data_IF_001469932679
#
_entry.id   IF_001469932679
#
_cell.length_a   1.000
_cell.length_b   1.000
_cell.length_c   1.000
_cell.angle_alpha   90.00
_cell.angle_beta   90.00
_cell.angle_gamma   90.00
#
_symmetry.space_group_name_H-M   'P 1'
#
loop_
_entity.id
_entity.type
_entity.pdbx_description
1 polymer ?
#
# COMPACT_ATOMS: atom_id res chain seq x y z
N UNK A 1 -40.77 -13.80 25.80
CA UNK A 1 -41.61 -13.65 24.71
C UNK A 1 -42.20 -14.38 25.05
N UNK A 2 -43.42 -14.38 24.21
CA UNK A 2 -44.45 -15.40 24.04
C UNK A 2 -44.13 -16.60 23.44
N UNK A 3 -42.93 -16.76 22.41
CA UNK A 3 -42.34 -17.96 21.91
C UNK A 3 -41.92 -18.38 22.62
N UNK A 4 -40.89 -18.55 23.73
CA UNK A 4 -40.34 -19.36 24.73
C UNK A 4 -41.61 -20.22 25.50
N UNK A 5 -42.78 -19.29 25.70
CA UNK A 5 -43.54 -20.12 25.85
C UNK A 5 -44.43 -21.33 25.62
N UNK A 6 -44.51 -20.95 24.41
CA UNK A 6 -44.85 -21.84 23.08
C UNK A 6 -44.32 -23.23 23.00
N UNK A 7 -42.80 -22.65 22.94
CA UNK A 7 -41.54 -23.86 23.06
C UNK A 7 -41.56 -24.77 24.26
N UNK A 8 -41.66 -24.20 25.44
CA UNK A 8 -42.46 -24.74 26.69
C UNK A 8 -43.60 -25.43 26.60
N UNK A 9 -44.34 -25.62 25.97
CA UNK A 9 -45.64 -26.32 25.49
C UNK A 9 -45.80 -26.86 24.21
N UNK A 10 -44.53 -27.42 23.82
CA UNK A 10 -44.51 -28.06 22.77
C UNK A 10 -44.93 -28.08 21.56
N UNK A 11 -45.64 -26.45 21.25
CA UNK A 11 -46.22 -25.91 20.29
C UNK A 11 -45.61 -25.83 18.86
N UNK A 12 -44.43 -25.32 19.56
CA UNK A 12 -43.35 -24.36 18.51
C UNK A 12 -42.15 -25.42 18.80
N UNK A 13 -41.04 -25.01 17.94
CA UNK A 13 -39.61 -25.73 17.94
C UNK A 13 -38.85 -24.61 17.64
N UNK A 14 -38.35 -23.90 18.98
CA UNK A 14 -37.26 -23.05 18.35
C UNK A 14 -35.99 -23.62 17.44
N UNK A 15 -35.37 -23.39 16.44
CA UNK A 15 -33.83 -23.76 16.19
C UNK A 15 -33.19 -22.55 15.41
N UNK A 16 -32.26 -22.78 16.32
CA UNK A 16 -30.94 -21.39 15.70
C UNK A 16 -30.54 -21.40 14.24
N UNK A 17 -30.86 -21.09 13.43
CA UNK A 17 -29.40 -21.25 12.45
C UNK A 17 -28.91 -19.82 12.01
N UNK A 18 -28.02 -20.46 11.99
CA UNK A 18 -26.76 -19.68 11.68
C UNK A 18 -26.51 -18.97 10.77
N UNK A 19 -26.87 -17.68 10.07
CA UNK A 19 -26.74 -17.30 9.13
C UNK A 19 -25.29 -15.95 9.03
N UNK A 20 -24.30 -16.87 8.00
CA UNK A 20 -23.13 -15.73 8.05
C UNK A 20 -23.07 -14.78 7.09
N UNK A 21 -22.94 -13.55 7.53
CA UNK A 21 -22.63 -12.68 6.42
C UNK A 21 -21.55 -12.70 5.74
N UNK A 22 -21.75 -12.38 4.34
CA UNK A 22 -21.02 -12.13 3.40
C UNK A 22 -20.88 -11.01 2.67
N UNK A 23 -19.62 -9.84 2.63
CA UNK A 23 -19.80 -8.60 2.31
C UNK A 23 -19.32 -8.62 0.50
N UNK A 24 -19.55 -9.89 -0.04
CA UNK A 24 -19.20 -9.80 -1.11
C UNK A 24 -19.80 -10.25 -2.50
N UNK A 25 -20.36 -9.36 -3.16
CA UNK A 25 -21.52 -10.32 -4.01
C UNK A 25 -20.24 -10.90 -4.73
N UNK A 26 -19.72 -12.52 -5.03
CA UNK A 26 -19.34 -13.26 -5.73
C UNK A 26 -19.94 -13.46 -6.77
N UNK A 27 -21.15 -12.70 -7.50
CA UNK A 27 -22.11 -13.69 -8.82
C UNK A 27 -21.59 -13.32 -10.14
N UNK A 28 -20.28 -12.58 -10.31
CA UNK A 28 -19.91 -12.54 -11.73
C UNK A 28 -18.60 -12.48 -11.67
N UNK A 29 -17.93 -13.33 -10.69
CA UNK A 29 -16.63 -14.01 -11.01
C UNK A 29 -16.26 -15.12 -12.02
N UNK A 30 -16.51 -14.89 -13.35
CA UNK A 30 -16.31 -15.43 -14.61
C UNK A 30 -14.62 -15.55 -14.90
N UNK A 31 -13.91 -16.56 -14.31
CA UNK A 31 -13.08 -17.22 -15.55
C UNK A 31 -11.79 -15.93 -15.94
N UNK A 32 -10.66 -15.48 -14.91
CA UNK A 32 -9.56 -14.95 -15.28
C UNK A 32 -8.75 -16.10 -15.85
N UNK A 33 -8.31 -15.52 -17.29
CA UNK A 33 -7.24 -16.31 -18.02
C UNK A 33 -6.46 -16.72 -17.28
N UNK A 34 -6.14 -18.19 -17.03
CA UNK A 34 -4.83 -18.62 -16.28
C UNK A 34 -3.39 -18.22 -17.18
N UNK A 35 -2.63 -17.02 -16.61
CA UNK A 35 -1.67 -16.91 -17.22
C UNK A 35 -0.38 -17.98 -16.62
N UNK A 36 -0.32 -18.41 -17.52
CA UNK A 36 1.47 -18.86 -17.35
C UNK A 36 2.83 -17.88 -16.60
N UNK A 37 3.29 -18.61 -15.86
CA UNK A 37 4.10 -18.09 -15.07
C UNK A 37 5.62 -17.53 -16.47
N UNK A 38 5.97 -16.48 -15.92
CA UNK A 38 7.52 -16.19 -16.79
C UNK A 38 8.44 -17.36 -16.12
N UNK A 39 9.52 -16.95 -17.27
CA UNK A 39 10.93 -18.12 -16.86
C UNK A 39 11.28 -17.35 -15.30
N UNK A 40 11.33 -16.20 -15.22
CA UNK A 40 11.78 -15.63 -14.04
C UNK A 40 10.98 -15.64 -12.78
N UNK A 41 9.64 -16.12 -13.14
CA UNK A 41 8.66 -16.03 -11.99
C UNK A 41 8.87 -17.31 -11.38
N UNK A 42 8.94 -18.03 -12.57
CA UNK A 42 8.94 -20.07 -12.29
C UNK A 42 10.17 -20.09 -11.04
N UNK A 43 11.70 -19.55 -11.60
CA UNK A 43 12.94 -19.13 -11.08
C UNK A 43 12.96 -19.22 -9.80
N UNK A 44 11.68 -18.17 -9.92
CA UNK A 44 11.41 -17.07 -8.69
C UNK A 44 10.98 -17.99 -7.45
N UNK A 45 9.88 -18.97 -7.53
CA UNK A 45 8.97 -19.88 -7.09
C UNK A 45 10.02 -21.10 -6.62
N UNK A 46 10.91 -21.59 -7.30
CA UNK A 46 11.82 -22.68 -7.38
C UNK A 46 12.81 -22.22 -5.84
N UNK A 47 13.17 -20.71 -6.46
CA UNK A 47 14.03 -20.54 -5.34
C UNK A 47 13.59 -20.23 -3.83
N UNK A 48 12.16 -19.86 -3.32
CA UNK A 48 11.54 -19.96 -2.54
C UNK A 48 11.02 -21.19 -1.48
N UNK A 49 11.34 -22.06 -2.39
CA UNK A 49 10.69 -23.56 -2.30
C UNK A 49 12.26 -23.78 -2.17
N UNK A 50 13.35 -23.85 -2.38
CA UNK A 50 14.65 -24.62 -2.10
C UNK A 50 14.66 -23.78 -0.31
N UNK A 51 14.41 -22.97 -0.63
CA UNK A 51 14.50 -22.00 1.10
C UNK A 51 13.82 -22.48 2.04
N UNK A 52 12.58 -22.81 2.02
CA UNK A 52 11.09 -23.36 3.03
C UNK A 52 11.67 -24.60 2.69
N UNK A 53 12.92 -25.60 1.96
CA UNK A 53 13.21 -26.76 2.78
C UNK A 53 14.35 -27.16 3.48
N UNK A 54 14.67 -25.72 3.55
CA UNK A 54 15.95 -25.64 5.11
C UNK A 54 15.28 -26.17 6.00
N UNK A 55 16.09 -26.67 7.26
CA UNK A 55 15.62 -27.12 8.91
C UNK A 55 14.98 -25.53 9.67
N UNK A 56 15.76 -24.42 8.93
CA UNK A 56 15.20 -22.80 9.57
C UNK A 56 14.96 -22.36 8.59
N UNK A 57 13.74 -21.98 7.63
CA UNK A 57 13.87 -21.65 6.81
C UNK A 57 13.16 -19.97 7.42
N UNK A 58 14.47 -19.29 6.14
CA UNK A 58 14.71 -17.96 6.61
C UNK A 58 13.14 -16.72 6.37
N UNK A 59 12.82 -16.18 6.33
CA UNK A 59 11.78 -15.11 5.66
C UNK A 59 12.27 -14.45 4.40
N UNK A 60 11.40 -14.67 3.52
CA UNK A 60 11.69 -14.17 1.82
C UNK A 60 11.47 -13.01 1.73
N UNK A 61 12.33 -12.12 0.96
CA UNK A 61 11.63 -10.87 0.55
C UNK A 61 12.36 -10.91 -0.89
N UNK A 62 10.87 -10.69 -1.54
CA UNK A 62 10.59 -10.18 -3.20
C UNK A 62 10.86 -9.17 -3.65
N UNK A 63 11.93 -8.78 -3.76
CA UNK A 63 12.00 -7.27 -4.72
C UNK A 63 12.05 -7.48 -6.01
N UNK A 64 10.88 -7.08 -6.39
CA UNK A 64 10.18 -7.16 -7.75
C UNK A 64 9.83 -5.45 -8.12
N UNK A 65 10.32 -5.06 -9.13
CA UNK A 65 9.35 -3.73 -10.16
C UNK A 65 7.96 -4.11 -10.40
N UNK A 66 7.51 -2.86 -10.26
CA UNK A 66 6.16 -2.61 -10.61
C UNK A 66 5.41 -3.28 -11.75
N UNK A 67 4.71 -4.38 -12.05
CA UNK A 67 4.42 -5.07 -12.93
C UNK A 67 5.14 -6.31 -13.79
N UNK A 68 5.96 -6.54 -12.58
CA UNK A 68 7.06 -7.71 -12.37
C UNK A 68 6.07 -8.88 -12.21
N UNK A 69 4.78 -9.35 -11.74
CA UNK A 69 3.82 -10.33 -11.60
C UNK A 69 4.15 -10.46 -10.49
N UNK A 70 4.79 -10.09 -9.29
CA UNK A 70 4.63 -10.48 -7.65
C UNK A 70 3.39 -11.23 -7.21
N UNK A 71 2.21 -10.77 -7.50
CA UNK A 71 0.66 -11.88 -7.46
C UNK A 71 0.73 -12.81 -7.97
N UNK A 72 1.70 -13.01 -9.29
CA UNK A 72 1.46 -14.40 -9.78
C UNK A 72 2.84 -15.43 -9.05
N UNK A 73 3.53 -15.38 -8.40
CA UNK A 73 4.10 -15.80 -7.62
C UNK A 73 3.76 -16.43 -6.25
N UNK A 74 2.88 -15.47 -5.88
CA UNK A 74 1.98 -15.53 -4.82
C UNK A 74 1.20 -16.41 -4.59
N UNK A 75 -0.17 -16.18 -6.02
CA UNK A 75 -0.78 -16.96 -6.06
C UNK A 75 -0.20 -18.87 -6.82
N UNK A 76 0.69 -18.91 -6.59
CA UNK A 76 1.50 -19.83 -7.62
C UNK A 76 2.00 -20.95 -5.93
N UNK A 77 2.36 -19.87 -5.06
CA UNK A 77 2.95 -20.28 -3.75
C UNK A 77 1.59 -20.63 -2.88
N UNK A 78 0.46 -20.28 -2.73
CA UNK A 78 -0.55 -20.39 -2.25
C UNK A 78 -1.20 -21.68 -2.72
N UNK A 79 -0.91 -21.68 -3.65
CA UNK A 79 -1.45 -23.49 -4.05
C UNK A 79 -1.00 -24.10 -4.09
N UNK A 80 0.51 -24.12 -3.40
CA UNK A 80 1.15 -25.45 -3.07
C UNK A 80 0.97 -25.71 -1.78
N UNK A 81 0.46 -24.39 -1.20
CA UNK A 81 0.80 -24.56 0.08
C UNK A 81 -0.77 -25.17 0.73
N UNK A 82 -2.03 -24.63 -0.33
CA UNK A 82 -3.15 -25.54 0.16
C UNK A 82 -3.25 -26.70 -0.45
N UNK A 83 -2.23 -27.42 -1.56
CA UNK A 83 -2.16 -29.00 -1.61
C UNK A 83 -1.31 -29.54 -0.41
N UNK A 84 -0.87 -29.24 0.71
CA UNK A 84 -0.18 -29.97 1.98
C UNK A 84 -1.04 -29.71 2.61
N UNK A 85 -2.46 -29.11 2.10
CA UNK A 85 -3.41 -29.20 3.20
C UNK A 85 -3.69 -27.96 4.65
N UNK A 86 -2.66 -27.02 3.83
CA UNK A 86 -1.95 -25.84 4.79
C UNK A 86 -3.12 -24.42 4.44
N UNK A 87 -3.20 -23.56 5.07
CA UNK A 87 -3.72 -22.50 5.13
C UNK A 87 -3.11 -21.02 5.31
N UNK A 88 -3.53 -20.49 4.01
CA UNK A 88 -2.41 -18.81 4.02
C UNK A 88 -3.43 -17.87 4.08
N UNK A 89 -2.59 -16.50 4.80
CA UNK A 89 -2.78 -15.12 4.97
C UNK A 89 -2.34 -14.38 3.85
N UNK A 90 -2.95 -13.42 3.32
CA UNK A 90 -2.04 -12.55 2.99
C UNK A 90 -2.56 -11.36 2.67
N UNK A 91 -1.63 -10.25 3.49
CA UNK A 91 -1.63 -9.34 3.61
C UNK A 91 -1.43 -8.31 2.53
N UNK A 92 -2.60 -7.01 2.58
CA UNK A 92 -2.91 -6.76 1.32
C UNK A 92 -2.94 -4.98 2.27
N UNK A 93 -2.44 -3.71 1.84
CA UNK A 93 -2.75 -2.49 2.71
C UNK A 93 -4.17 -2.08 2.05
N UNK A 94 -5.24 -1.67 2.92
CA UNK A 94 -6.10 -1.18 2.10
C UNK A 94 -6.00 -0.34 1.12
N UNK A 95 -5.29 0.10 1.02
CA UNK A 95 -5.48 1.62 -0.29
C UNK A 95 -4.98 0.45 -1.73
N UNK A 96 -4.63 -0.55 -1.75
CA UNK A 96 -3.99 -1.59 -2.84
C UNK A 96 -5.35 -2.80 -2.78
N UNK A 97 -6.55 -2.94 -1.69
CA UNK A 97 -7.27 -4.20 -1.66
C UNK A 97 -8.27 -3.05 -2.66
N UNK A 98 -7.87 -3.35 -3.59
CA UNK A 98 -9.13 -3.11 -4.71
C UNK A 98 -9.96 -4.49 -5.26
N UNK A 99 -10.94 -4.24 -5.73
CA UNK A 99 -11.94 -4.80 -6.30
C UNK A 99 -10.67 -5.82 -7.10
N UNK A 100 -10.53 -5.31 -8.30
CA UNK A 100 -9.52 -6.45 -8.97
C UNK A 100 -8.44 -7.29 -8.73
N UNK A 101 -7.64 -6.73 -7.93
CA UNK A 101 -6.58 -7.25 -6.35
C UNK A 101 -7.54 -8.56 -6.12
N UNK A 102 -8.50 -8.49 -5.24
CA UNK A 102 -9.31 -9.60 -4.98
C UNK A 102 -9.80 -10.65 -5.33
N UNK A 103 -10.62 -9.27 -6.76
CA UNK A 103 -10.77 -10.76 -7.87
C UNK A 103 -10.27 -11.83 -8.69
N UNK A 104 -8.67 -11.51 -8.40
CA UNK A 104 -7.81 -12.04 -9.26
C UNK A 104 -7.51 -13.24 -7.78
N UNK A 105 -7.25 -13.52 -6.75
CA UNK A 105 -7.78 -14.56 -5.54
C UNK A 105 -8.63 -15.28 -6.04
N UNK A 106 -10.07 -14.53 -6.06
CA UNK A 106 -11.63 -15.20 -6.47
C UNK A 106 -11.34 -16.62 -7.62
N UNK A 107 -11.28 -15.63 -8.77
CA UNK A 107 -10.93 -16.35 -9.64
C UNK A 107 -10.01 -17.96 -9.74
N UNK A 108 -9.18 -17.55 -8.35
CA UNK A 108 -7.92 -18.88 -8.84
C UNK A 108 -8.40 -19.84 -7.73
N UNK A 109 -9.27 -19.15 -6.46
CA UNK A 109 -9.10 -20.32 -5.35
C UNK A 109 -10.75 -20.36 -5.15
N UNK A 110 -11.77 -19.61 -5.55
CA UNK A 110 -13.24 -19.80 -5.44
C UNK A 110 -13.63 -19.42 -3.63
N UNK A 111 -14.89 -20.10 -3.19
CA UNK A 111 -14.88 -20.40 -2.30
C UNK A 111 -13.98 -20.05 -0.99
N UNK A 112 -12.64 -20.80 -1.26
CA UNK A 112 -12.16 -21.16 -0.60
C UNK A 112 -10.89 -19.53 0.53
N UNK A 113 -11.30 -18.93 -0.65
CA UNK A 113 -10.80 -16.90 -0.10
C UNK A 113 -11.88 -16.45 0.66
N UNK A 114 -11.35 -15.37 1.87
CA UNK A 114 -12.27 -14.80 2.59
C UNK A 114 -11.90 -13.39 2.43
N UNK A 115 -12.06 -12.19 2.87
CA UNK A 115 -11.26 -11.00 2.77
C UNK A 115 -11.94 -10.40 3.99
N UNK A 116 -11.26 -9.64 4.47
CA UNK A 116 -11.48 -8.95 5.71
C UNK A 116 -11.09 -7.42 5.05
N UNK A 117 -11.50 -5.98 5.35
CA UNK A 117 -11.31 -5.28 4.85
C UNK A 117 -12.45 -3.72 6.24
N UNK A 118 -11.67 -2.56 6.43
CA UNK A 118 -12.29 -1.68 7.50
C UNK A 118 -13.61 -0.80 7.26
N UNK A 119 -13.67 -1.63 6.03
CA UNK A 119 -15.51 -1.42 5.85
C UNK A 119 -16.38 -2.09 6.32
N UNK A 120 -16.04 -3.60 6.90
CA UNK A 120 -16.87 -4.31 7.17
C UNK A 120 -17.35 -4.11 8.66
N UNK A 121 -18.25 -4.36 9.46
CA UNK A 121 -18.71 -4.31 10.83
C UNK A 121 -18.19 -5.19 11.51
N UNK A 122 -18.26 -5.37 12.58
CA UNK A 122 -17.60 -6.06 14.09
C UNK A 122 -18.46 -7.27 13.58
N UNK A 123 -19.32 -7.16 13.57
CA UNK A 123 -20.02 -8.94 13.05
C UNK A 123 -19.79 -9.58 12.04
N UNK A 124 -19.74 -8.66 10.78
CA UNK A 124 -18.77 -9.38 9.45
C UNK A 124 -17.33 -10.00 9.54
N UNK A 125 -16.58 -9.32 10.10
CA UNK A 125 -15.39 -9.80 10.53
C UNK A 125 -14.94 -10.87 11.82
N UNK A 126 -16.01 -10.96 12.52
CA UNK A 126 -16.70 -12.07 13.21
C UNK A 126 -16.63 -13.28 12.34
N UNK A 127 -17.83 -13.33 11.72
CA UNK A 127 -18.06 -14.32 10.84
C UNK A 127 -17.16 -14.63 9.71
N UNK A 128 -15.94 -13.91 9.50
CA UNK A 128 -14.72 -14.60 8.20
C UNK A 128 -14.32 -15.30 9.34
N UNK A 129 -13.68 -14.59 10.72
CA UNK A 129 -12.75 -15.83 11.47
C UNK A 129 -13.42 -16.52 11.59
N UNK A 130 -14.77 -16.98 12.27
CA UNK A 130 -15.15 -18.25 12.28
C UNK A 130 -15.35 -19.11 11.30
N UNK A 131 -15.56 -18.48 9.85
CA UNK A 131 -15.97 -19.30 8.48
C UNK A 131 -13.97 -19.91 8.25
N UNK A 132 -12.92 -19.19 8.68
CA UNK A 132 -11.88 -19.46 8.92
C UNK A 132 -11.74 -20.30 10.39
N UNK A 133 -11.95 -20.52 11.15
CA UNK A 133 -11.73 -21.40 12.20
C UNK A 133 -12.51 -23.05 12.05
N UNK A 134 -13.39 -22.92 11.63
CA UNK A 134 -14.13 -24.01 10.89
C UNK A 134 -13.68 -24.55 9.63
N UNK A 135 -12.40 -24.26 8.91
CA UNK A 135 -12.08 -24.55 7.84
C UNK A 135 -12.60 -24.31 6.34
N UNK A 136 -13.84 -23.61 6.64
CA UNK A 136 -14.68 -23.58 5.44
C UNK A 136 -13.83 -22.23 4.50
N UNK A 137 -13.18 -21.49 4.93
CA UNK A 137 -12.18 -20.82 4.20
C UNK A 137 -10.42 -21.23 4.25
N UNK A 138 -9.62 -21.24 3.27
CA UNK A 138 -8.04 -21.42 3.69
C UNK A 138 -7.16 -20.33 3.14
N UNK A 139 -7.81 -19.47 2.40
CA UNK A 139 -7.36 -18.47 2.03
C UNK A 139 -7.68 -16.96 2.68
N UNK A 140 -6.90 -16.02 3.69
CA UNK A 140 -7.63 -14.82 4.51
C UNK A 140 -6.46 -13.60 3.57
N UNK A 141 -7.53 -12.83 3.05
CA UNK A 141 -6.68 -11.20 2.62
C UNK A 141 -7.43 -10.70 3.38
N UNK A 142 -6.54 -9.54 3.45
CA UNK A 142 -6.69 -8.09 4.23
C UNK A 142 -5.63 -7.43 4.65
N UNK A 143 -5.89 -6.34 5.11
CA UNK A 143 -4.71 -5.50 5.99
C UNK A 143 -4.21 -6.61 6.70
N UNK A 144 -3.90 -5.33 7.99
CA UNK A 144 -2.66 -5.80 8.85
C UNK A 144 -3.73 -6.98 9.69
N UNK A 145 -5.06 -6.28 10.31
CA UNK A 145 -5.87 -7.43 11.07
C UNK A 145 -5.97 -8.55 10.44
N UNK A 146 -5.73 -9.35 9.64
CA UNK A 146 -5.99 -10.31 8.75
C UNK A 146 -5.09 -11.52 8.76
N UNK A 147 -3.61 -11.00 9.87
CA UNK A 147 -2.69 -11.40 10.54
C UNK A 147 -2.99 -12.36 11.66
N UNK A 148 -4.49 -12.22 12.18
CA UNK A 148 -5.06 -12.68 13.66
C UNK A 148 -6.21 -13.66 13.08
N UNK A 149 -5.51 -13.99 11.26
CA UNK A 149 -6.90 -15.46 11.29
C UNK A 149 -6.64 -16.35 12.01
N UNK A 150 -7.58 -17.27 13.04
CA UNK A 150 -7.50 -18.02 13.37
C UNK A 150 -7.34 -19.50 12.86
N UNK A 151 -6.26 -19.58 11.92
CA UNK A 151 -6.44 -21.02 10.83
C UNK A 151 -5.91 -22.23 11.79
N UNK A 152 -5.99 -23.06 11.64
CA UNK A 152 -5.50 -24.10 12.20
C UNK A 152 -4.72 -24.65 11.81
N UNK A 153 -4.03 -24.79 10.63
CA UNK A 153 -3.08 -25.21 10.20
C UNK A 153 -2.56 -23.88 9.17
N UNK A 154 -2.09 -23.02 10.28
CA UNK A 154 -1.16 -22.17 9.14
C UNK A 154 0.12 -22.56 8.31
N UNK A 155 0.35 -22.22 6.97
CA UNK A 155 1.70 -23.08 6.07
C UNK A 155 2.28 -21.65 5.60
N UNK A 156 1.45 -20.40 5.58
CA UNK A 156 2.16 -18.81 4.51
C UNK A 156 1.56 -18.04 5.56
N UNK A 157 2.13 -17.10 5.33
CA UNK A 157 2.11 -15.73 5.18
C UNK A 157 2.80 -14.76 3.95
N UNK A 158 1.76 -13.90 3.65
CA UNK A 158 2.24 -13.34 2.67
C UNK A 158 2.01 -11.84 2.94
N UNK A 159 2.68 -10.96 2.73
CA UNK A 159 2.47 -9.46 2.64
C UNK A 159 3.18 -8.73 1.54
N UNK A 160 2.21 -8.38 0.93
CA UNK A 160 2.43 -7.46 -0.05
C UNK A 160 2.43 -6.33 0.36
N UNK A 161 3.46 -5.25 -0.75
CA UNK A 161 3.82 -3.75 -0.18
C UNK A 161 4.35 -3.33 1.03
N UNK A 162 5.49 -4.82 1.63
CA UNK A 162 5.92 -4.33 2.51
C UNK A 162 6.18 -3.35 3.78
N UNK A 163 6.97 -2.18 2.63
CA UNK A 163 6.97 -1.17 3.01
C UNK A 163 6.27 -0.11 3.32
N UNK A 164 4.42 -0.34 3.05
CA UNK A 164 3.58 0.49 3.53
C UNK A 164 3.44 1.06 4.80
N UNK A 165 3.79 1.80 5.27
CA UNK A 165 3.49 2.80 6.81
C UNK A 165 2.10 1.87 7.44
N UNK A 166 1.16 1.66 6.63
CA UNK A 166 -0.28 1.18 7.31
C UNK A 166 -0.16 -0.06 8.10
N UNK A 167 1.19 -0.84 7.56
CA UNK A 167 1.60 -2.33 8.96
C UNK A 167 1.60 -1.88 10.02
N UNK A 168 2.26 -0.57 10.34
CA UNK A 168 2.58 -0.28 11.83
C UNK A 168 1.58 0.37 12.79
N UNK A 169 0.98 -0.55 13.43
CA UNK A 169 0.10 -0.24 14.11
C UNK A 169 0.12 1.41 14.97
N UNK A 170 -0.43 1.96 14.89
CA UNK A 170 -0.21 3.67 15.93
C UNK A 170 -1.63 3.16 17.20
N UNK A 171 -2.30 2.66 17.04
CA UNK A 171 -3.23 2.49 18.00
C UNK A 171 -2.48 0.98 18.91
N UNK A 172 -3.61 1.30 20.24
CA UNK A 172 -3.01 -0.10 21.24
C UNK A 172 -3.83 -1.46 21.00
N UNK A 173 -3.20 -2.45 20.91
CA UNK A 173 -1.92 -3.06 20.90
C UNK A 173 -0.68 -2.45 19.68
N UNK A 174 -0.15 -2.04 20.34
CA UNK A 174 0.75 -1.34 18.97
C UNK A 174 1.72 -2.26 18.40
N UNK A 175 1.98 -2.62 17.06
CA UNK A 175 2.67 -3.72 16.96
C UNK A 175 2.91 -3.67 14.72
N UNK A 176 3.82 -4.04 14.87
CA UNK A 176 4.30 -4.14 13.15
C UNK A 176 4.06 -4.95 12.85
N UNK A 177 3.26 -5.46 11.30
CA UNK A 177 2.59 -6.72 10.65
C UNK A 177 3.98 -7.68 10.76
N UNK A 178 4.89 -6.86 9.70
CA UNK A 178 6.19 -8.15 9.32
C UNK A 178 6.47 -8.72 10.25
N UNK A 179 7.06 -7.61 11.44
CA UNK A 179 7.75 -8.34 12.84
C UNK A 179 6.95 -9.82 13.66
N UNK A 180 5.51 -9.34 13.55
CA UNK A 180 4.47 -10.15 14.06
C UNK A 180 4.42 -11.48 13.57
N UNK A 181 4.05 -11.01 11.83
CA UNK A 181 3.52 -12.23 10.86
C UNK A 181 5.17 -13.02 10.97
N UNK A 182 6.05 -12.96 11.53
CA UNK A 182 7.40 -13.50 11.23
C UNK A 182 7.42 -14.27 12.68
N UNK A 183 7.40 -13.97 13.82
CA UNK A 183 6.65 -14.06 15.18
C UNK A 183 5.75 -15.58 14.74
N UNK A 184 4.37 -14.94 14.57
CA UNK A 184 3.86 -16.35 14.14
C UNK A 184 4.23 -17.53 13.51
N UNK A 185 5.03 -17.30 12.17
CA UNK A 185 5.26 -18.16 11.70
C UNK A 185 6.19 -19.05 11.88
N UNK A 186 7.08 -18.43 13.21
CA UNK A 186 7.61 -19.48 13.68
C UNK A 186 7.07 -20.24 14.76
N UNK A 187 5.90 -20.23 15.47
CA UNK A 187 5.04 -20.12 16.42
C UNK A 187 4.43 -21.43 15.69
N UNK A 188 3.09 -21.48 14.56
CA UNK A 188 2.98 -22.30 13.29
C UNK A 188 3.90 -23.06 12.54
N UNK A 189 5.16 -23.14 12.41
CA UNK A 189 6.03 -23.60 11.51
C UNK A 189 5.15 -23.38 10.00
N UNK A 190 5.05 -22.28 9.97
CA UNK A 190 4.48 -21.30 8.82
C UNK A 190 5.96 -20.65 8.05
N UNK A 191 5.90 -20.31 6.96
CA UNK A 191 6.76 -19.52 5.93
C UNK A 191 6.31 -18.12 5.94
N UNK A 192 7.23 -17.24 5.71
CA UNK A 192 6.82 -15.95 5.44
C UNK A 192 7.56 -15.50 3.99
N UNK A 193 6.58 -14.70 3.26
CA UNK A 193 6.81 -13.75 1.97
C UNK A 193 6.46 -12.39 2.28
N UNK A 194 7.55 -12.12 1.95
CA UNK A 194 7.11 -10.40 1.82
C UNK A 194 7.49 -9.65 0.48
N UNK A 195 6.40 -8.86 -0.13
CA UNK A 195 7.36 -8.44 -1.61
C UNK A 195 7.28 -6.72 -1.62
N UNK A 196 8.09 -6.30 -2.55
CA UNK A 196 7.60 -4.97 -2.65
C UNK A 196 8.22 -4.81 -4.23
N UNK A 197 8.36 -3.49 -4.46
CA UNK A 197 8.64 -2.88 -5.49
C UNK A 197 9.92 -1.55 -4.50
N UNK A 198 9.48 -1.48 -3.79
CA UNK A 198 10.72 -0.19 -2.76
C UNK A 198 10.72 -1.03 -1.65
N UNK A 199 11.38 -2.31 -1.28
CA UNK A 199 11.15 -2.29 0.05
C UNK A 199 11.74 -1.78 0.93
N UNK A 200 11.58 -1.53 2.08
CA UNK A 200 11.78 -1.06 3.42
C UNK A 200 13.11 -1.19 3.59
N UNK A 201 14.01 -0.45 4.08
CA UNK A 201 15.73 -0.38 4.56
C UNK A 201 15.90 -1.17 5.28
N UNK A 202 14.68 -1.50 6.18
CA UNK A 202 14.97 -2.14 7.35
C UNK A 202 14.89 -3.79 6.82
N UNK A 203 13.90 -4.03 6.11
CA UNK A 203 13.63 -5.47 5.19
C UNK A 203 14.89 -5.87 4.10
N UNK A 204 14.93 -4.47 3.77
CA UNK A 204 16.27 -4.89 2.49
C UNK A 204 17.86 -4.67 3.40
N UNK A 205 18.19 -4.11 4.10
CA UNK A 205 19.75 -4.30 5.36
C UNK A 205 19.01 -5.83 5.89
N UNK A 206 18.17 -6.32 6.34
CA UNK A 206 18.02 -7.16 6.89
C UNK A 206 18.14 -8.59 5.52
N UNK A 207 17.97 -8.75 4.26
CA UNK A 207 18.05 -9.44 3.47
C UNK A 207 19.45 -9.15 2.78
N UNK A 208 20.50 -8.13 3.21
CA UNK A 208 21.76 -8.04 2.59
C UNK A 208 23.00 -8.75 3.70
N UNK A 209 22.21 -8.78 5.01
CA UNK A 209 22.89 -9.27 6.02
C UNK A 209 22.53 -10.98 5.90
N UNK A 210 21.94 -11.71 5.40
CA UNK A 210 21.36 -12.33 5.02
C UNK A 210 20.48 -13.16 6.20
N UNK A 211 19.56 -12.00 6.72
CA UNK A 211 18.63 -12.80 7.77
C UNK A 211 17.03 -12.98 6.92
N UNK A 212 17.21 -12.76 6.03
CA UNK A 212 15.71 -12.31 4.86
C UNK A 212 16.86 -12.95 3.65
N UNK A 213 16.06 -13.85 3.13
CA UNK A 213 16.37 -14.94 1.71
C UNK A 213 15.82 -13.43 0.56
N UNK A 214 16.77 -13.16 0.11
CA UNK A 214 16.32 -12.12 -1.45
C UNK A 214 16.17 -12.95 -2.68
N UNK A 215 14.84 -12.39 -3.18
CA UNK A 215 14.63 -13.35 -4.80
C UNK A 215 14.37 -12.00 -5.43
N UNK A 216 14.75 -11.98 -6.41
CA UNK A 216 14.60 -10.67 -7.36
C UNK A 216 13.90 -11.06 -8.83
N UNK A 217 12.84 -9.89 -8.62
CA UNK A 217 11.52 -9.97 -9.89
C UNK A 217 12.28 -8.54 -11.01
N UNK A 218 12.93 -8.61 -12.23
CA UNK A 218 13.62 -7.25 -12.71
C UNK A 218 13.01 -7.12 -13.71
N UNK A 219 12.44 -8.11 -14.24
CA UNK A 219 11.62 -8.00 -15.86
C UNK A 219 10.02 -7.53 -15.33
N UNK A 220 9.12 -6.83 -16.15
CA UNK A 220 7.93 -6.46 -16.43
C UNK A 220 7.45 -7.58 -17.28
N UNK A 221 6.01 -7.97 -16.52
CA UNK A 221 6.01 -9.09 -17.79
C UNK A 221 5.21 -8.08 -19.21
N UNK A 222 5.70 -8.90 -19.99
CA UNK A 222 5.56 -8.66 -21.57
C UNK A 222 6.61 -8.09 -21.82
N UNK A 223 7.72 -7.69 -21.05
CA UNK A 223 9.00 -6.71 -21.28
C UNK A 223 9.13 -5.13 -21.70
N UNK A 224 7.78 -4.62 -21.22
CA UNK A 224 7.23 -3.13 -21.17
C UNK A 224 8.29 -2.31 -20.81
N UNK A 225 8.97 -1.35 -21.50
CA UNK A 225 9.81 -0.85 -20.95
C UNK A 225 9.82 0.21 -19.79
N UNK A 226 10.67 0.70 -19.07
CA UNK A 226 10.11 2.12 -17.96
C UNK A 226 9.60 3.02 -19.23
N UNK A 227 8.87 4.25 -18.22
CA UNK A 227 8.46 5.29 -18.85
C UNK A 227 9.58 6.54 -18.82
N UNK A 228 9.90 6.88 -19.87
CA UNK A 228 10.71 8.09 -19.60
C UNK A 228 10.89 8.83 -18.63
N UNK A 229 11.26 9.47 -18.26
CA UNK A 229 11.63 10.41 -16.88
C UNK A 229 12.25 11.79 -17.33
N UNK A 230 11.44 12.79 -17.31
CA UNK A 230 12.44 14.21 -17.74
C UNK A 230 12.51 14.95 -15.63
N UNK A 231 13.73 15.60 -15.52
CA UNK A 231 13.48 16.01 -14.24
C UNK A 231 13.42 17.10 -14.74
N UNK A 232 12.78 18.50 -14.55
CA UNK A 232 12.46 20.15 -14.92
C UNK A 232 13.17 20.66 -13.69
N UNK A 233 13.97 21.62 -13.54
CA UNK A 233 14.42 22.74 -12.34
C UNK A 233 13.63 23.57 -12.50
N UNK A 234 12.67 23.74 -11.67
CA UNK A 234 11.67 24.98 -11.76
C UNK A 234 12.48 26.36 -11.19
N UNK A 235 13.45 26.42 -10.75
CA UNK A 235 14.25 27.41 -10.46
C UNK A 235 14.86 28.04 -11.84
N UNK A 236 14.85 27.03 -12.65
CA UNK A 236 15.44 27.89 -14.00
C UNK A 236 14.30 28.48 -14.86
N UNK A 237 13.22 27.54 -14.66
CA UNK A 237 11.99 28.27 -15.21
C UNK A 237 11.48 29.30 -14.31
N UNK A 238 11.83 29.54 -13.72
CA UNK A 238 11.50 30.95 -13.04
C UNK A 238 12.63 32.00 -13.72
N UNK A 239 13.91 31.63 -13.60
CA UNK A 239 14.92 32.63 -14.60
C UNK A 239 14.30 33.02 -15.73
N UNK A 240 13.62 31.63 -16.56
CA UNK A 240 12.82 32.28 -17.48
C UNK A 240 11.76 32.74 -17.96
N UNK A 241 11.17 32.79 -16.84
CA UNK A 241 10.08 34.01 -16.88
C UNK A 241 8.89 33.25 -16.53
N UNK A 242 8.74 31.76 -16.40
CA UNK A 242 7.64 31.06 -16.13
C UNK A 242 7.77 31.34 -13.97
N UNK A 243 6.14 32.10 -14.05
CA UNK A 243 6.21 31.84 -12.82
C UNK A 243 5.23 30.78 -11.84
N UNK A 244 4.39 29.95 -12.80
CA UNK A 244 3.72 28.77 -12.72
C UNK A 244 4.31 27.89 -12.10
N UNK A 245 3.33 26.66 -11.07
CA UNK A 245 3.50 25.57 -10.73
C UNK A 245 3.66 24.42 -11.50
N UNK A 246 3.50 24.90 -12.97
CA UNK A 246 3.38 23.55 -14.27
C UNK A 246 4.96 24.19 -14.76
N UNK A 247 5.80 23.58 -15.02
CA UNK A 247 6.42 23.84 -16.02
C UNK A 247 6.44 23.89 -17.53
N UNK A 248 7.10 24.38 -18.48
CA UNK A 248 7.00 24.95 -19.73
C UNK A 248 6.53 23.21 -20.27
N UNK A 249 7.77 22.77 -19.94
CA UNK A 249 7.66 21.40 -20.92
C UNK A 249 6.81 20.16 -20.06
N UNK A 250 5.95 20.52 -18.99
CA UNK A 250 4.94 19.34 -18.57
C UNK A 250 3.78 20.18 -19.39
N UNK A 251 3.69 21.61 -19.25
CA UNK A 251 2.33 22.38 -20.43
C UNK A 251 2.40 21.28 -21.97
N UNK A 252 3.58 21.42 -22.15
CA UNK A 252 3.48 21.21 -23.87
C UNK A 252 3.10 19.15 -23.69
N UNK A 253 4.15 18.81 -23.21
CA UNK A 253 3.61 17.15 -22.70
C UNK A 253 2.10 17.05 -22.76
N UNK A 254 1.47 17.85 -21.46
CA UNK A 254 0.00 18.19 -21.42
C UNK A 254 -1.29 18.31 -22.30
N UNK A 255 -0.45 19.24 -23.31
CA UNK A 255 -1.02 19.91 -24.30
C UNK A 255 -1.33 18.39 -25.59
N UNK A 256 0.04 18.39 -25.73
CA UNK A 256 -0.19 16.96 -26.80
C UNK A 256 -0.47 15.55 -26.75
N UNK A 257 -0.72 15.40 -25.28
CA UNK A 257 -1.63 14.45 -24.74
C UNK A 257 -2.87 14.98 -25.09
N UNK A 258 -3.66 15.58 -24.44
CA UNK A 258 -4.91 16.28 -24.87
C UNK A 258 -5.85 16.07 -26.01
N UNK A 259 -4.48 16.80 -26.79
CA UNK A 259 -4.72 16.60 -28.56
C UNK A 259 -5.10 15.23 -28.66
N UNK A 260 -4.58 14.41 -28.18
CA UNK A 260 -4.85 12.93 -28.56
C UNK A 260 -5.73 12.15 -27.88
N UNK A 261 -6.37 12.89 -27.39
CA UNK A 261 -7.72 12.42 -26.16
C UNK A 261 -7.08 11.80 -25.03
N UNK A 262 -5.83 11.73 -24.99
CA UNK A 262 -5.16 10.49 -23.75
C UNK A 262 -5.19 11.45 -22.95
N UNK A 263 -5.41 10.68 -21.25
CA UNK A 263 -5.34 10.70 -20.00
C UNK A 263 -3.57 11.38 -19.07
N UNK A 264 -3.69 12.77 -18.79
CA UNK A 264 -2.80 12.99 -18.31
C UNK A 264 -2.99 12.44 -16.33
N UNK A 265 -2.10 12.31 -15.53
CA UNK A 265 -2.59 11.78 -13.92
C UNK A 265 -1.38 12.97 -13.67
N UNK A 266 -1.55 13.81 -12.56
CA UNK A 266 -0.82 14.59 -11.60
C UNK A 266 -0.91 14.17 -10.47
N UNK A 267 0.26 14.02 -10.22
CA UNK A 267 0.91 13.52 -8.74
C UNK A 267 1.35 14.38 -8.25
N UNK A 268 0.76 14.88 -6.82
CA UNK A 268 1.36 15.44 -5.75
C UNK A 268 1.75 14.79 -4.38
N UNK A 269 2.25 15.13 -4.13
CA UNK A 269 3.50 14.12 -2.83
C UNK A 269 2.80 14.84 -1.67
N UNK A 270 2.27 15.83 -1.68
CA UNK A 270 1.84 16.76 -0.07
C UNK A 270 0.32 17.11 -0.12
N UNK A 271 -0.44 16.21 0.78
CA UNK A 271 -1.98 17.10 1.21
C UNK A 271 -1.53 18.09 2.26
N UNK A 272 -2.58 19.41 1.78
CA UNK A 272 -2.67 20.02 2.85
C UNK A 272 -1.85 21.40 2.22
N UNK A 273 -2.36 22.66 3.23
CA UNK A 273 -1.73 23.96 3.15
C UNK A 273 -0.46 24.22 3.67
N UNK A 274 -0.02 23.45 4.64
CA UNK A 274 1.41 23.62 5.58
C UNK A 274 2.44 23.43 4.53
N UNK A 275 2.46 24.71 3.53
CA UNK A 275 4.07 24.61 2.92
C UNK A 275 5.12 25.48 3.99
N UNK A 276 6.17 24.41 3.72
CA UNK A 276 7.69 25.48 3.77
C UNK A 276 7.94 26.54 3.50
N UNK A 277 8.50 27.31 4.02
CA UNK A 277 8.97 28.91 3.08
C UNK A 277 10.30 28.76 2.43
N UNK A 278 10.77 28.77 1.35
CA UNK A 278 11.39 28.73 0.62
C UNK A 278 11.86 30.05 -0.68
N UNK A 279 12.86 29.84 -1.01
CA UNK A 279 13.53 31.22 -2.02
C UNK A 279 13.35 30.32 -3.18
N UNK A 280 12.48 30.56 -4.19
CA UNK A 280 12.20 29.91 -5.62
C UNK A 280 13.02 29.93 -6.49
N UNK A 281 14.56 30.95 -6.29
CA UNK A 281 15.43 31.67 -6.78
C UNK A 281 16.40 30.97 -6.94
N UNK A 282 16.62 30.47 -5.22
CA UNK A 282 18.11 29.71 -4.93
C UNK A 282 17.92 28.63 -4.09
N UNK A 283 16.76 28.16 -4.12
CA UNK A 283 15.90 27.07 -2.88
C UNK A 283 16.67 27.01 -1.57
N UNK A 284 16.77 28.42 -1.13
CA UNK A 284 16.90 28.52 0.75
C UNK A 284 15.50 27.97 1.29
N UNK A 285 15.81 27.34 2.05
CA UNK A 285 14.36 27.02 2.99
C UNK A 285 14.43 27.56 4.18
N UNK A 286 13.50 28.64 4.75
CA UNK A 286 13.24 29.36 6.22
C UNK A 286 13.37 28.28 7.11
N UNK A 287 14.60 27.94 7.74
CA UNK A 287 14.32 26.96 9.18
C UNK A 287 14.54 27.48 10.57
N UNK A 288 13.75 26.84 11.63
CA UNK A 288 13.75 27.43 12.84
C UNK A 288 15.45 27.40 13.23
N UNK A 289 16.02 28.25 14.34
CA UNK A 289 17.18 28.60 14.82
C UNK A 289 17.68 27.32 15.68
N UNK A 290 16.47 27.34 16.08
CA UNK A 290 16.61 25.96 17.17
C UNK A 290 16.04 24.85 17.10
N UNK A 291 15.80 24.30 15.77
CA UNK A 291 15.11 22.76 15.75
C UNK A 291 15.63 22.57 14.43
N UNK A 292 16.37 23.43 13.43
CA UNK A 292 16.86 23.16 12.23
C UNK A 292 15.30 22.66 11.23
N UNK A 293 14.80 22.86 11.75
CA UNK A 293 13.36 21.69 10.63
C UNK A 293 12.68 23.66 10.00
N UNK A 294 12.23 22.74 8.72
CA UNK A 294 11.26 24.04 7.92
C UNK A 294 10.24 24.38 8.64
N UNK A 295 9.98 26.04 8.62
CA UNK A 295 9.15 26.87 8.92
C UNK A 295 7.88 26.92 8.10
N UNK A 296 6.87 26.65 8.82
CA UNK A 296 5.68 26.76 8.41
C UNK A 296 4.99 28.60 7.95
N UNK A 297 4.64 28.96 7.16
CA UNK A 297 3.50 30.12 7.05
C UNK A 297 2.47 29.78 7.47
N UNK A 298 2.28 30.35 8.73
CA UNK A 298 0.71 31.12 9.19
C UNK A 298 0.02 32.38 8.74
N UNK A 299 -1.43 32.55 9.08
CA UNK A 299 -2.35 33.61 8.78
C UNK A 299 -1.37 35.04 9.14
N UNK A 300 -1.22 35.69 8.90
CA UNK A 300 -0.53 37.27 9.40
C UNK A 300 0.72 37.07 8.60
N UNK A 301 1.50 36.47 7.66
CA UNK A 301 2.94 37.06 7.25
C UNK A 301 3.74 36.60 8.16
N UNK A 302 3.27 35.38 9.49
CA UNK A 302 4.02 34.36 10.09
C UNK A 302 4.85 33.24 10.08
N UNK A 303 5.53 33.23 10.64
CA UNK A 303 6.25 31.16 10.43
C UNK A 303 6.86 31.00 11.56
N UNK A 304 6.57 29.97 11.94
CA UNK A 304 5.95 29.33 13.09
C UNK A 304 6.62 27.92 12.83
N UNK A 305 7.37 27.54 14.02
CA UNK A 305 7.91 26.27 14.47
C UNK A 305 7.01 25.42 14.69
N UNK A 306 6.98 24.58 14.16
CA UNK A 306 5.63 23.62 14.92
C UNK A 306 6.04 22.79 16.62
N UNK A 307 7.84 22.37 16.34
CA UNK A 307 8.60 21.73 17.20
C UNK A 307 8.63 22.39 18.40
N UNK A 308 9.01 23.89 18.51
CA UNK A 308 9.20 24.50 20.00
C UNK A 308 8.61 25.71 19.68
N UNK A 309 7.39 26.24 18.81
CA UNK A 309 6.93 27.28 19.20
C UNK A 309 7.62 28.88 18.66
N UNK A 310 8.85 28.62 18.04
CA UNK A 310 9.38 29.66 17.37
C UNK A 310 9.16 30.29 16.33
N UNK A 311 8.32 32.09 16.94
CA UNK A 311 7.95 32.50 15.70
C UNK A 311 8.71 33.77 14.99
N UNK A 312 8.67 34.14 13.75
CA UNK A 312 9.28 35.36 13.71
C UNK A 312 8.33 35.41 12.06
N UNK A 313 8.47 36.92 11.76
CA UNK A 313 8.03 37.74 10.60
C UNK A 313 8.44 36.77 9.31
N UNK A 314 8.00 36.80 8.11
CA UNK A 314 7.95 36.45 6.99
C UNK A 314 8.72 37.42 6.16
N UNK A 315 9.92 36.94 5.86
CA UNK A 315 11.05 38.34 4.70
C UNK A 315 10.68 38.75 3.47
N UNK A 316 10.94 39.59 3.43
CA UNK A 316 10.22 40.07 2.35
C UNK A 316 11.17 39.83 0.65
N UNK A 317 12.13 39.37 1.38
CA UNK A 317 13.51 39.34 0.57
C UNK A 317 14.51 38.00 0.82
N UNK A 318 14.87 37.25 -0.18
CA UNK A 318 15.92 36.38 0.86
C UNK A 318 17.03 36.52 1.45
N UNK A 319 17.00 36.18 2.17
CA UNK A 319 18.26 36.21 3.35
C UNK A 319 19.60 35.73 2.49
N UNK A 320 19.48 34.97 1.54
CA UNK A 320 20.74 34.80 0.98
C UNK A 320 21.36 35.07 -0.42
N UNK A 321 20.25 35.29 -1.03
CA UNK A 321 20.16 35.79 -2.99
C UNK A 321 19.32 36.90 -2.51
N UNK A 322 19.04 37.73 -1.55
CA UNK A 322 18.45 38.78 -2.42
C UNK A 322 16.94 38.80 -2.89
N UNK A 323 16.70 37.48 -3.62
CA UNK A 323 15.40 37.82 -4.14
C UNK A 323 14.17 37.81 -3.93
N UNK A 324 12.87 38.70 -3.95
CA UNK A 324 11.73 38.41 -3.58
C UNK A 324 10.89 37.26 -3.93
N UNK A 325 11.68 36.66 -4.57
CA UNK A 325 10.93 35.07 -4.91
C UNK A 325 10.49 34.11 -3.41
N UNK A 326 10.66 35.02 -2.26
CA UNK A 326 10.43 33.81 -0.96
C UNK A 326 8.83 33.97 -0.54
N UNK A 327 8.56 32.63 -0.24
CA UNK A 327 7.10 32.35 -0.19
C UNK A 327 6.87 30.45 0.37
N UNK A 328 6.06 30.56 0.94
CA UNK A 328 5.03 29.25 1.04
C UNK A 328 4.91 28.66 -0.07
N UNK A 329 5.65 27.71 -0.59
CA UNK A 329 5.06 26.82 -1.90
C UNK A 329 3.62 26.22 -1.73
N UNK A 330 2.63 26.89 -1.29
CA UNK A 330 1.41 26.36 -1.44
C UNK A 330 0.42 25.50 -2.76
N UNK A 331 1.26 24.74 -3.21
CA UNK A 331 0.82 23.86 -4.13
C UNK A 331 -0.10 22.84 -3.56
N UNK A 332 -1.08 22.95 -3.14
CA UNK A 332 -2.37 22.05 -3.11
C UNK A 332 -3.16 21.68 -3.94
N UNK A 333 -3.90 20.48 -4.33
CA UNK A 333 -4.40 19.90 -5.03
C UNK A 333 -5.70 20.62 -5.92
N UNK A 334 -5.73 21.80 -5.35
CA UNK A 334 -7.28 22.51 -5.87
C UNK A 334 -6.41 23.69 -6.37
N UNK A 335 -5.01 24.52 -6.34
CA UNK A 335 -4.70 25.36 -6.39
C UNK A 335 -4.08 24.62 -7.97
N UNK A 336 -3.22 23.37 -7.75
CA UNK A 336 -3.14 22.85 -9.31
C UNK A 336 -4.27 22.86 -10.39
N UNK A 337 -5.49 22.48 -9.72
CA UNK A 337 -6.71 22.13 -10.78
C UNK A 337 -7.04 23.36 -10.95
N UNK A 338 -7.13 24.57 -10.18
CA UNK A 338 -7.24 26.07 -11.18
C UNK A 338 -6.67 26.14 -11.85
N UNK A 339 -5.17 25.81 -12.05
CA UNK A 339 -4.08 26.46 -12.92
C UNK A 339 -4.04 25.28 -13.98
N UNK A 340 -4.81 24.42 -13.83
CA UNK A 340 -4.83 23.49 -15.29
C UNK A 340 -6.01 23.40 -15.57
N UNK A 341 -7.41 23.93 -14.93
CA UNK A 341 -8.71 24.75 -15.74
C UNK A 341 -8.20 26.00 -16.50
N UNK A 342 -7.47 26.92 -16.17
CA UNK A 342 -6.91 28.14 -16.78
C UNK A 342 -6.31 27.88 -17.75
N UNK A 343 -5.00 26.99 -18.01
CA UNK A 343 -4.44 26.42 -19.30
C UNK A 343 -4.84 25.73 -19.60
N UNK A 344 -6.25 24.41 -19.42
CA UNK A 344 -6.98 23.85 -20.16
C UNK A 344 -8.27 24.00 -20.31
N UNK A 345 -8.90 24.84 -20.88
CA UNK A 345 -10.26 24.81 -20.57
C UNK A 345 -11.19 23.71 -21.53
#
# INVERSE_FOLDING_TARGET
SSDLKFQEQGIIRIEYDEIMRTSLNTGDISGERRMPLTDEQEAAVKQIQRVWEKPSPKPVLIEGVTGSGKTQVYIKLIEQTLSQGKEAIVLIPEIALTYQTVRRFYARFGDKVSVINSRQSQGERYDQFKRAKKGEVQVMIGPRSALFTPFASLGLIIIDEEHEPSYKSESTPRYHARETAIRRAVLEHANVVMGSATPSVEAYSKAMNGEYSLVRLTTRYGSRPLPRVSIVDLREELKAGNRSVLSRELRQKMKGRFEKKEQVMLFLNRRGYAGFVSCRSCGHVMKCPHCDVSLSEHNNERLLCHYCGYETGKPRICPVCGSPYIGGFKAGTQQIEKVVREDFP
#
